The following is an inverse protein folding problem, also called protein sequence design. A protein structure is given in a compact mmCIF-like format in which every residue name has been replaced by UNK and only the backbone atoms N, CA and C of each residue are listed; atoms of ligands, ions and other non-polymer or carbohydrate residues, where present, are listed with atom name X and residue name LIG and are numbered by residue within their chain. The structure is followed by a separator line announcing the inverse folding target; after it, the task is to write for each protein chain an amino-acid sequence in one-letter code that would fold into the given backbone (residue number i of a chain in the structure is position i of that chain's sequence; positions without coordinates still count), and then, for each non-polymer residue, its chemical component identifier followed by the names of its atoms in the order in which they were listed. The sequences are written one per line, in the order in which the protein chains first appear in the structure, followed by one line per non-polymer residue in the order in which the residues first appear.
data_IF_748443566543
#
_entry.id   IF_748443566543
#
_cell.length_a   1.000
_cell.length_b   1.000
_cell.length_c   1.000
_cell.angle_alpha   90.00
_cell.angle_beta   90.00
_cell.angle_gamma   90.00
#
_symmetry.space_group_name_H-M   'P 1'
#
loop_
_entity.id
_entity.type
_entity.pdbx_description
1 polymer ?
#
# COMPACT_ATOMS: atom_id res chain seq x y z
N UNK A 1 -17.68 -25.14 -17.88
CA UNK A 1 -17.18 -23.59 -17.36
C UNK A 1 -15.71 -23.86 -16.01
N UNK A 2 -14.68 -23.36 -16.76
CA UNK A 2 -13.45 -23.48 -15.82
C UNK A 2 -13.38 -22.53 -14.66
N UNK A 3 -13.47 -22.11 -13.62
CA UNK A 3 -13.16 -21.04 -12.96
C UNK A 3 -11.59 -20.74 -12.62
N UNK A 4 -11.04 -19.61 -13.72
CA UNK A 4 -9.79 -19.23 -13.40
C UNK A 4 -9.11 -18.84 -12.24
N UNK A 5 -9.66 -19.66 -10.71
CA UNK A 5 -8.92 -19.02 -9.36
C UNK A 5 -7.29 -18.74 -10.15
N UNK A 6 -7.03 -17.60 -10.36
CA UNK A 6 -5.09 -17.09 -10.11
C UNK A 6 -4.72 -17.49 -8.73
N UNK A 7 -3.86 -18.78 -8.51
CA UNK A 7 -3.36 -19.02 -7.41
C UNK A 7 -2.10 -17.86 -7.26
N UNK A 8 -2.20 -17.11 -6.37
CA UNK A 8 -1.64 -16.56 -5.78
C UNK A 8 -0.62 -17.12 -5.03
N UNK A 9 0.71 -17.28 -5.36
CA UNK A 9 1.50 -18.15 -4.30
C UNK A 9 1.15 -17.45 -2.55
N UNK A 10 0.94 -18.44 -2.13
CA UNK A 10 0.62 -17.74 -0.50
C UNK A 10 2.60 -16.98 -0.21
N UNK A 11 2.79 -16.00 -0.39
CA UNK A 11 3.97 -15.40 0.72
C UNK A 11 3.63 -16.39 1.89
N UNK A 12 4.58 -16.81 2.78
CA UNK A 12 5.15 -17.69 3.78
C UNK A 12 4.70 -16.47 4.89
N UNK A 13 2.89 -16.52 5.73
CA UNK A 13 2.72 -15.73 6.79
C UNK A 13 3.90 -16.10 7.79
N UNK A 14 4.86 -15.14 7.96
CA UNK A 14 5.30 -15.49 9.15
C UNK A 14 4.59 -15.82 10.64
N UNK A 15 4.53 -17.05 11.39
CA UNK A 15 3.81 -17.53 12.67
C UNK A 15 3.27 -16.60 13.68
N UNK A 16 3.97 -15.34 13.73
CA UNK A 16 4.63 -14.82 14.96
C UNK A 16 2.94 -13.42 14.89
N UNK A 17 2.34 -13.67 14.12
CA UNK A 17 0.95 -12.78 14.46
C UNK A 17 0.05 -13.11 15.19
N UNK A 18 -0.38 -12.03 16.22
CA UNK A 18 -1.83 -12.97 16.81
C UNK A 18 -3.26 -12.95 16.14
N UNK A 19 -3.67 -14.26 16.54
CA UNK A 19 -5.13 -14.46 16.05
C UNK A 19 -5.72 -13.30 16.53
N UNK A 20 -5.75 -12.27 16.09
CA UNK A 20 -6.96 -11.19 16.05
C UNK A 20 -8.69 -11.68 15.76
N UNK A 21 -9.41 -11.40 16.21
CA UNK A 21 -10.85 -11.65 15.33
C UNK A 21 -10.96 -10.52 13.75
N UNK A 22 -11.17 -11.18 12.68
CA UNK A 22 -11.32 -10.37 11.77
C UNK A 22 -12.25 -9.28 11.85
N UNK A 23 -11.78 -7.92 10.96
CA UNK A 23 -12.18 -6.92 11.10
C UNK A 23 -12.66 -6.74 9.68
N UNK A 24 -14.21 -6.51 9.94
CA UNK A 24 -14.82 -6.57 8.37
C UNK A 24 -15.09 -4.92 8.51
N UNK A 25 -14.76 -4.33 7.50
CA UNK A 25 -15.23 -2.98 6.76
C UNK A 25 -14.58 -2.08 7.73
N UNK A 26 -13.66 -2.38 8.66
CA UNK A 26 -13.24 -1.41 9.54
C UNK A 26 -11.49 -1.84 9.78
N UNK A 27 -11.09 -0.72 8.67
CA UNK A 27 -9.49 -0.77 8.15
C UNK A 27 -8.84 0.89 8.01
N UNK A 28 -7.72 1.20 8.37
CA UNK A 28 -6.93 2.00 8.14
C UNK A 28 -5.63 1.39 7.34
N UNK A 29 -5.62 2.47 5.94
CA UNK A 29 -4.64 1.99 4.92
C UNK A 29 -3.51 3.28 5.17
N UNK A 30 -2.25 3.17 5.00
CA UNK A 30 -1.13 3.89 4.55
C UNK A 30 -0.50 3.69 4.01
N UNK A 31 -0.41 4.78 3.16
CA UNK A 31 0.61 4.69 1.73
C UNK A 31 1.72 5.70 1.75
N UNK A 32 2.93 5.27 1.94
CA UNK A 32 3.94 6.25 1.62
C UNK A 32 4.99 6.03 1.05
N UNK A 33 4.74 7.26 0.37
CA UNK A 33 5.74 7.63 -0.88
C UNK A 33 6.34 8.65 -1.02
N UNK A 34 7.03 8.94 -1.95
CA UNK A 34 7.59 10.10 -2.37
C UNK A 34 6.86 11.40 -3.37
N UNK A 35 7.51 12.52 -2.79
CA UNK A 35 5.79 13.39 -3.27
C UNK A 35 6.58 14.06 -5.02
N UNK A 36 5.45 13.71 -5.33
CA UNK A 36 5.55 14.12 -7.08
C UNK A 36 5.16 12.96 -7.94
N UNK A 37 5.68 11.49 -7.46
CA UNK A 37 4.92 10.26 -8.05
C UNK A 37 3.55 10.01 -8.16
N UNK A 38 3.05 10.92 -8.41
CA UNK A 38 1.57 10.55 -9.09
C UNK A 38 0.68 9.73 -8.25
N UNK A 39 1.00 9.47 -6.42
CA UNK A 39 0.40 9.05 -5.51
C UNK A 39 -1.15 9.36 -5.14
N UNK A 40 -1.21 10.43 -4.78
CA UNK A 40 -2.86 11.33 -5.26
C UNK A 40 -3.49 10.61 -6.36
N UNK A 41 -3.35 10.64 -7.40
CA UNK A 41 -3.81 10.16 -8.63
C UNK A 41 -4.14 8.36 -8.21
N UNK A 42 -3.00 7.64 -7.91
CA UNK A 42 -3.21 6.30 -7.41
C UNK A 42 -3.90 5.62 -6.25
N UNK A 43 -3.97 6.64 -5.50
CA UNK A 43 -4.96 6.60 -4.00
C UNK A 43 -6.44 6.55 -4.42
N UNK A 44 -6.81 7.92 -5.53
CA UNK A 44 -8.10 7.64 -5.54
C UNK A 44 -8.77 6.46 -6.54
N UNK A 45 -8.07 6.09 -6.76
CA UNK A 45 -8.23 4.66 -7.46
C UNK A 45 -8.69 3.62 -6.21
N UNK A 46 -7.98 3.58 -5.29
CA UNK A 46 -8.12 2.72 -4.09
C UNK A 46 -9.56 3.30 -3.56
N UNK A 47 -9.79 4.50 -3.10
CA UNK A 47 -10.93 5.14 -2.51
C UNK A 47 -12.17 4.98 -3.31
N UNK A 48 -12.32 4.99 -4.56
CA UNK A 48 -13.34 4.92 -5.88
C UNK A 48 -13.56 3.43 -5.82
N UNK A 49 -12.72 2.63 -5.61
CA UNK A 49 -13.20 0.81 -5.36
C UNK A 49 -13.60 1.14 -4.09
N UNK A 50 -13.33 1.19 -2.49
CA UNK A 50 -13.50 0.84 -1.81
C UNK A 50 -15.09 1.47 -1.37
N UNK A 51 -15.76 3.01 -1.98
CA UNK A 51 -16.60 3.35 -2.38
C UNK A 51 -17.77 2.55 -3.40
N UNK A 52 -17.38 2.38 -4.39
CA UNK A 52 -17.81 1.24 -5.08
C UNK A 52 -18.58 0.28 -4.88
N UNK A 53 -17.65 -0.07 -3.84
CA UNK A 53 -18.35 -1.89 -2.75
C UNK A 53 -19.52 -0.96 -2.51
N UNK A 54 -19.42 0.09 -1.80
CA UNK A 54 -20.49 0.22 -0.90
C UNK A 54 -20.22 0.40 0.61
N UNK A 55 -18.58 0.38 0.41
CA UNK A 55 -18.00 1.17 2.04
C UNK A 55 -17.87 2.44 2.51
N UNK A 56 -18.04 3.31 3.13
CA UNK A 56 -18.05 4.37 3.47
C UNK A 56 -16.39 4.49 3.54
N UNK A 57 -15.87 5.55 2.85
CA UNK A 57 -14.26 6.06 3.29
C UNK A 57 -14.20 7.76 2.91
N UNK A 58 -12.50 8.16 3.57
CA UNK A 58 -12.22 8.82 3.54
C UNK A 58 -11.18 8.86 3.30
N UNK A 59 -9.93 9.89 2.42
CA UNK A 59 -8.72 10.06 2.42
C UNK A 59 -7.92 10.85 2.51
N UNK A 60 -6.79 11.44 3.38
CA UNK A 60 -6.15 12.22 2.94
C UNK A 60 -4.85 12.52 3.09
N UNK A 61 -4.08 12.99 2.28
CA UNK A 61 -2.63 13.48 2.15
C UNK A 61 -2.23 14.34 3.12
N UNK A 62 -0.81 13.55 3.59
CA UNK A 62 -0.10 13.78 4.57
C UNK A 62 1.38 14.40 3.97
N UNK A 63 1.44 15.55 4.40
CA UNK A 63 2.92 15.75 3.75
C UNK A 63 3.78 16.86 5.10
N UNK A 64 5.01 16.04 5.18
CA UNK A 64 6.17 16.90 6.09
C UNK A 64 6.29 18.69 5.69
N UNK A 65 6.35 18.48 4.53
CA UNK A 65 6.86 19.42 3.45
C UNK A 65 5.94 19.36 2.21
N UNK A 66 5.94 20.37 1.71
CA UNK A 66 5.47 20.74 0.66
C UNK A 66 6.35 20.11 -0.85
N UNK A 67 7.71 20.20 -0.22
CA UNK A 67 8.97 19.98 -1.61
C UNK A 67 9.20 18.88 -2.27
N UNK A 68 8.89 18.58 -3.41
CA UNK A 68 9.02 17.77 -4.74
C UNK A 68 10.56 16.83 -4.14
N UNK A 69 9.95 15.32 -3.94
CA UNK A 69 11.25 14.17 -3.49
C UNK A 69 11.08 14.14 -1.68
N UNK A 70 10.40 14.51 -1.00
CA UNK A 70 10.18 14.50 0.11
C UNK A 70 9.38 12.94 0.53
N UNK A 71 9.03 12.35 1.56
CA UNK A 71 8.46 11.27 1.95
C UNK A 71 6.63 12.47 2.02
N UNK A 72 5.79 11.92 1.64
CA UNK A 72 4.43 11.77 1.40
C UNK A 72 3.75 10.60 1.99
N UNK A 73 2.71 10.99 2.76
CA UNK A 73 1.67 9.69 3.29
C UNK A 73 0.22 10.16 2.79
N UNK A 74 -0.23 9.06 2.46
CA UNK A 74 -1.93 8.83 2.19
C UNK A 74 -2.37 8.02 3.32
N UNK A 75 -3.59 8.88 3.70
CA UNK A 75 -4.40 7.83 5.12
C UNK A 75 -5.30 7.65 4.08
N UNK A 76 -6.27 6.91 4.22
CA UNK A 76 -7.12 5.91 4.05
C UNK A 76 -7.76 5.50 5.32
N UNK A 77 -8.95 5.75 5.26
CA UNK A 77 -10.04 5.39 6.45
C UNK A 77 -11.22 4.67 5.78
N UNK A 78 -11.39 3.30 5.84
CA UNK A 78 -12.69 3.00 5.25
C UNK A 78 -13.51 1.93 6.64
N UNK A 79 -14.63 2.08 6.90
CA UNK A 79 -15.24 2.11 7.97
C UNK A 79 -16.90 1.64 7.60
N UNK A 80 -17.25 0.71 7.82
CA UNK A 80 -19.15 0.15 7.85
C UNK A 80 -20.37 1.58 8.51
N UNK A 81 -18.94 1.72 9.64
CA UNK A 81 -20.23 2.38 10.48
C UNK A 81 -19.51 3.97 10.12
N UNK A 82 -19.32 4.35 8.67
CA UNK A 82 -19.40 5.60 8.79
C UNK A 82 -18.33 6.38 9.56
N UNK A 83 -17.11 6.08 9.55
CA UNK A 83 -16.42 6.98 10.81
C UNK A 83 -15.20 6.98 9.61
N UNK A 84 -14.50 8.41 9.71
CA UNK A 84 -14.16 8.99 8.77
C UNK A 84 -12.83 9.64 8.97
N UNK A 85 -12.58 9.63 10.51
CA UNK A 85 -11.15 9.94 11.41
C UNK A 85 -10.37 9.12 11.40
N UNK A 86 -8.80 10.08 11.14
CA UNK A 86 -7.45 9.53 10.91
C UNK A 86 -7.69 8.12 12.34
N UNK A 87 -6.90 6.94 11.88
CA UNK A 87 -6.55 5.94 12.84
C UNK A 87 -4.79 5.98 13.09
N UNK A 88 -4.21 5.70 14.51
CA UNK A 88 -2.87 5.53 14.17
C UNK A 88 -2.82 3.89 14.11
N UNK A 89 -3.77 3.49 14.00
CA UNK A 89 -3.54 1.95 14.32
C UNK A 89 -3.71 1.49 12.73
N UNK A 90 -2.74 1.63 12.19
CA UNK A 90 -2.68 1.22 10.46
C UNK A 90 -2.70 0.05 10.42
N UNK A 91 -3.79 -0.90 9.88
CA UNK A 91 -4.30 -1.99 9.35
C UNK A 91 -3.11 -2.48 8.02
N UNK A 92 -2.65 -2.04 7.08
CA UNK A 92 -2.11 -2.43 5.94
C UNK A 92 -1.58 -0.98 5.57
N UNK A 93 0.02 -1.45 5.08
CA UNK A 93 1.06 -0.10 4.97
C UNK A 93 1.42 -0.26 3.49
N UNK A 94 1.50 0.30 2.73
CA UNK A 94 1.89 0.21 1.60
C UNK A 94 3.01 0.93 1.31
N UNK A 95 4.42 0.50 1.00
CA UNK A 95 5.71 0.90 0.96
C UNK A 95 6.22 1.46 -0.27
N UNK A 96 6.05 2.67 -0.56
CA UNK A 96 6.83 3.20 -2.18
C UNK A 96 7.90 3.61 -2.14
N UNK A 97 8.57 4.21 -0.68
CA UNK A 97 9.42 4.78 -0.66
C UNK A 97 10.26 4.49 0.78
N UNK A 98 11.81 3.68 0.05
CA UNK A 98 12.69 3.18 0.90
C UNK A 98 13.12 3.79 1.64
N UNK A 99 12.87 5.13 1.89
CA UNK A 99 13.48 6.55 3.16
C UNK A 99 12.61 6.14 4.10
N UNK A 100 11.48 5.74 4.25
CA UNK A 100 10.42 5.80 5.67
C UNK A 100 10.28 4.30 5.74
N UNK A 101 10.50 3.65 4.76
CA UNK A 101 9.93 2.03 5.01
C UNK A 101 9.99 1.28 5.93
N UNK A 102 11.50 1.54 6.94
CA UNK A 102 11.20 0.71 8.04
C UNK A 102 10.65 1.44 8.92
N UNK A 103 11.02 2.60 9.61
CA UNK A 103 10.34 3.30 10.17
C UNK A 103 8.70 3.93 10.34
N UNK A 104 8.21 3.70 9.17
CA UNK A 104 6.61 3.44 9.33
C UNK A 104 6.69 1.77 9.39
N UNK A 105 7.26 0.87 9.28
CA UNK A 105 6.69 -0.56 9.47
C UNK A 105 7.01 -0.65 11.44
N UNK A 106 7.76 0.04 11.80
CA UNK A 106 8.19 -0.08 13.26
C UNK A 106 7.02 0.52 14.25
N UNK A 107 6.26 1.28 13.24
CA UNK A 107 5.24 2.30 13.91
C UNK A 107 3.64 1.21 14.36
N UNK A 108 4.04 0.15 13.38
CA UNK A 108 2.64 -0.72 13.42
C UNK A 108 1.85 -1.40 14.50
N UNK A 109 0.81 -1.98 14.34
CA UNK A 109 0.46 -3.17 15.52
C UNK A 109 0.93 -4.04 15.36
N UNK A 110 1.29 -5.19 16.13
CA UNK A 110 1.57 -6.54 15.66
C UNK A 110 0.43 -6.99 14.87
N UNK A 111 0.78 -8.26 13.73
CA UNK A 111 0.11 -8.46 13.12
C UNK A 111 -0.75 -7.81 11.85
N UNK A 112 -0.42 -6.24 11.64
CA UNK A 112 -0.75 -5.58 10.18
C UNK A 112 0.19 -6.20 9.00
N UNK A 113 -0.48 -5.89 7.94
CA UNK A 113 0.54 -6.06 7.00
C UNK A 113 0.81 -4.96 6.55
N UNK A 114 1.85 -5.78 5.74
CA UNK A 114 2.89 -4.25 4.69
C UNK A 114 2.81 -4.91 3.57
N UNK A 115 2.81 -4.08 2.72
CA UNK A 115 2.96 -4.42 1.31
C UNK A 115 4.30 -3.40 0.94
N UNK A 116 5.27 -3.71 0.34
CA UNK A 116 6.42 -3.21 0.01
C UNK A 116 6.54 -3.38 -1.05
N UNK A 117 7.70 -2.41 -2.19
CA UNK A 117 8.26 -2.79 -3.77
C UNK A 117 9.12 -4.10 -3.38
N UNK A 118 9.41 -4.95 -4.13
CA UNK A 118 10.36 -5.81 -4.07
C UNK A 118 11.83 -5.67 -3.79
N UNK A 119 11.89 -4.44 -4.11
CA UNK A 119 13.42 -3.63 -4.34
C UNK A 119 13.73 -3.14 -2.35
N UNK A 120 13.23 -2.92 -2.06
CA UNK A 120 12.96 -2.70 -0.73
C UNK A 120 13.20 -3.44 0.74
N UNK A 121 13.89 -3.55 1.42
CA UNK A 121 14.54 -4.56 2.06
C UNK A 121 13.99 -4.19 3.49
N UNK A 122 12.91 -5.29 4.09
CA UNK A 122 12.33 -5.28 5.25
C UNK A 122 12.30 -6.68 6.30
N UNK A 123 12.90 -7.13 5.65
CA UNK A 123 13.36 -9.05 6.23
C UNK A 123 13.31 -9.10 7.92
N UNK A 124 14.47 -7.60 8.03
CA UNK A 124 14.75 -7.82 9.43
C UNK A 124 13.91 -6.63 10.54
N UNK A 125 13.27 -5.94 9.77
CA UNK A 125 12.64 -4.49 10.60
C UNK A 125 11.65 -5.14 11.86
N UNK A 126 10.61 -6.07 11.62
CA UNK A 126 10.15 -6.36 12.44
C UNK A 126 9.43 -8.18 11.89
N UNK A 127 9.16 -8.76 13.00
CA UNK A 127 9.02 -10.49 12.61
C UNK A 127 7.46 -10.67 13.04
N UNK A 128 6.40 -9.80 13.79
CA UNK A 128 5.43 -10.23 13.86
C UNK A 128 4.26 -9.31 12.86
N UNK A 129 4.78 -8.70 11.96
CA UNK A 129 3.96 -8.15 10.97
C UNK A 129 4.18 -8.95 9.66
N UNK A 130 3.20 -9.17 8.67
CA UNK A 130 2.76 -9.60 6.92
C UNK A 130 3.80 -8.95 6.36
N UNK A 131 4.26 -8.95 5.81
CA UNK A 131 5.55 -8.82 4.42
C UNK A 131 4.78 -9.63 3.42
N UNK A 132 4.40 -8.65 2.74
CA UNK A 132 3.98 -8.81 1.03
C UNK A 132 5.30 -8.30 -0.18
N UNK A 133 6.36 -8.33 0.08
CA UNK A 133 7.02 -7.89 -1.19
C UNK A 133 6.24 -7.86 -2.56
N UNK A 134 5.95 -7.15 -3.42
CA UNK A 134 5.55 -7.01 -4.81
C UNK A 134 6.11 -6.38 -5.93
N UNK A 135 6.33 -6.80 -6.73
CA UNK A 135 7.60 -6.42 -8.24
C UNK A 135 6.62 -5.66 -9.35
N UNK A 136 6.26 -4.36 -8.49
CA UNK A 136 5.30 -3.22 -8.88
C UNK A 136 6.04 -3.04 -10.24
N UNK A 137 7.39 -2.63 -10.23
CA UNK A 137 7.51 -1.93 -11.63
C UNK A 137 7.53 -3.38 -12.61
N UNK A 138 7.88 -4.69 -12.54
CA UNK A 138 7.75 -5.67 -13.72
C UNK A 138 5.74 -5.65 -14.18
N UNK A 139 5.40 -5.61 -12.78
CA UNK A 139 3.54 -5.40 -13.21
C UNK A 139 3.20 -4.78 -13.88
N UNK A 140 3.84 -3.24 -13.89
CA UNK A 140 3.42 -2.22 -14.41
C UNK A 140 3.95 -2.02 -15.99
N UNK A 141 5.36 -2.63 -16.19
CA UNK A 141 5.92 -2.68 -17.37
C UNK A 141 4.87 -3.95 -18.42
N UNK A 142 4.62 -4.66 -17.36
CA UNK A 142 3.98 -6.18 -18.58
C UNK A 142 2.42 -5.73 -18.52
N UNK A 143 1.70 -4.44 -18.10
CA UNK A 143 -0.03 -3.93 -18.22
C UNK A 143 1.21 -2.88 -19.47
N UNK A 144 1.79 -1.95 -19.07
CA UNK A 144 2.15 -0.80 -20.13
C UNK A 144 3.20 -1.11 -21.04
N UNK A 145 3.47 -2.36 -22.02
CA UNK A 145 5.10 -2.48 -22.55
C UNK A 145 5.59 -1.50 -23.31
N UNK A 146 7.03 -1.43 -22.99
CA UNK A 146 7.55 -0.05 -23.78
C UNK A 146 7.21 -0.21 -25.43
N UNK A 147 6.49 1.40 -26.09
CA UNK A 147 6.92 1.35 -27.05
C UNK A 147 8.07 1.74 -27.96
N UNK A 148 8.56 1.10 -28.42
CA UNK A 148 10.15 1.30 -29.59
C UNK A 148 10.44 2.63 -29.61
N UNK A 149 9.70 3.54 -29.41
CA UNK A 149 10.05 4.97 -29.83
C UNK A 149 10.13 6.58 -29.04
N UNK A 150 9.18 5.18 -27.43
CA UNK A 150 9.01 6.07 -26.30
C UNK A 150 10.32 6.11 -25.33
N UNK A 151 11.39 7.53 -25.55
CA UNK A 151 12.19 7.79 -24.90
C UNK A 151 12.09 8.13 -23.51
N UNK A 152 11.35 8.37 -23.08
CA UNK A 152 10.78 8.56 -21.45
C UNK A 152 9.31 7.78 -21.10
N UNK A 153 9.72 5.96 -21.41
CA UNK A 153 9.05 5.16 -20.63
C UNK A 153 8.86 4.82 -19.60
N UNK A 154 10.62 4.94 -19.04
CA UNK A 154 10.77 4.36 -17.62
C UNK A 154 10.25 5.45 -16.68
N UNK A 155 10.35 7.29 -17.24
CA UNK A 155 9.64 7.91 -16.31
C UNK A 155 8.57 8.24 -16.13
N UNK A 156 7.54 7.69 -17.10
CA UNK A 156 5.98 7.26 -17.08
C UNK A 156 5.87 6.44 -16.41
N UNK A 157 6.68 5.22 -16.19
CA UNK A 157 6.04 3.97 -15.06
C UNK A 157 6.76 4.55 -13.38
N UNK A 158 7.41 5.47 -13.11
CA UNK A 158 7.95 5.83 -11.82
C UNK A 158 6.61 6.34 -11.06
#
# INVERSE_FOLDING_TARGET
MSPTLSVVERYPVRDGAPTSQPSVNDLAIRVGTVNGSGSQSANLVLLRALHGMGIPCSGKNVFPSNIEGLPTWFHIRASARGYVGHRLDTSILVCMNAQTAADDVRQLKPGSIVISRDDIDLDDVRDDVRLFPVPFQKLAERAFPPYPKDKGYRDKLR
#
